data_IF_593493660785
#
_entry.id   IF_593493660785
#
_cell.length_a   1.000
_cell.length_b   1.000
_cell.length_c   1.000
_cell.angle_alpha   90.00
_cell.angle_beta   90.00
_cell.angle_gamma   90.00
#
_symmetry.space_group_name_H-M   'P 1'
#
loop_
_entity.id
_entity.type
_entity.pdbx_description
1 polymer ?
#
# COMPACT_ATOMS: atom_id res chain seq x y z
N UNK A 1 16.32 -21.73 -7.21
CA UNK A 1 15.00 -20.64 -7.01
C UNK A 1 15.06 -19.02 -7.16
N UNK A 2 14.77 -18.24 -7.43
CA UNK A 2 15.25 -17.02 -8.09
C UNK A 2 14.79 -16.11 -7.01
N UNK A 3 14.97 -15.10 -6.54
CA UNK A 3 14.45 -14.02 -5.65
C UNK A 3 13.42 -13.43 -5.85
N UNK A 4 12.62 -12.94 -7.14
CA UNK A 4 11.64 -12.80 -8.05
C UNK A 4 10.71 -13.96 -7.43
N UNK A 5 11.06 -15.41 -7.66
CA UNK A 5 9.82 -15.89 -7.36
C UNK A 5 9.46 -16.28 -5.84
N UNK A 6 10.21 -15.79 -5.15
CA UNK A 6 10.47 -15.91 -3.57
C UNK A 6 9.31 -14.72 -3.17
N UNK A 7 9.24 -13.31 -3.51
CA UNK A 7 8.75 -12.49 -3.84
C UNK A 7 7.61 -12.32 -3.88
N UNK A 8 7.24 -13.10 -5.20
CA UNK A 8 5.93 -13.43 -5.66
C UNK A 8 5.16 -14.00 -5.10
N UNK A 9 5.88 -15.55 -4.60
CA UNK A 9 5.12 -16.26 -3.63
C UNK A 9 4.38 -15.92 -2.12
N UNK A 10 5.04 -14.66 -1.74
CA UNK A 10 4.84 -14.11 -0.47
C UNK A 10 3.83 -13.44 -0.76
N UNK A 11 3.86 -12.62 -1.85
CA UNK A 11 2.78 -11.62 -1.98
C UNK A 11 1.77 -12.12 -2.61
N UNK A 12 1.31 -13.67 -3.19
CA UNK A 12 0.27 -14.13 -3.45
C UNK A 12 -0.47 -15.15 -1.95
N UNK A 13 0.57 -15.34 -1.19
CA UNK A 13 0.01 -15.60 -0.11
C UNK A 13 -0.75 -14.78 1.27
N UNK A 14 -0.01 -13.31 0.69
CA UNK A 14 -0.60 -12.32 1.58
C UNK A 14 -2.31 -11.87 1.65
N UNK A 15 -2.86 -12.23 2.71
CA UNK A 15 -4.01 -11.43 2.65
C UNK A 15 -4.27 -10.27 2.21
N UNK A 16 -5.34 -9.80 1.55
CA UNK A 16 -5.31 -8.47 1.24
C UNK A 16 -6.29 -7.90 2.90
N UNK A 17 -5.66 -6.58 3.52
CA UNK A 17 -6.58 -6.54 4.50
C UNK A 17 -7.66 -5.79 4.27
N UNK A 18 -8.87 -5.23 4.61
CA UNK A 18 -10.15 -4.09 4.65
C UNK A 18 -9.42 -2.81 4.51
N UNK A 19 -10.04 -2.31 3.61
CA UNK A 19 -9.50 -0.44 3.62
C UNK A 19 -9.79 0.08 5.07
N UNK A 20 -11.15 -0.42 5.22
CA UNK A 20 -11.46 0.74 6.76
C UNK A 20 -10.45 0.23 7.60
N UNK A 21 -10.12 -0.47 8.30
CA UNK A 21 -8.65 -1.25 9.03
C UNK A 21 -8.21 -1.06 8.79
N UNK A 22 -7.23 -0.40 8.04
CA UNK A 22 -6.16 0.16 7.40
C UNK A 22 -5.91 1.63 7.74
N UNK A 23 -6.97 2.37 7.54
CA UNK A 23 -6.99 3.71 7.91
C UNK A 23 -7.42 4.14 9.48
N UNK A 24 -8.21 2.84 10.16
CA UNK A 24 -8.14 2.98 11.23
C UNK A 24 -6.97 2.52 12.36
N UNK A 25 -6.18 2.18 11.84
CA UNK A 25 -4.83 1.71 12.07
C UNK A 25 -3.97 2.84 12.18
N UNK A 26 -3.98 3.85 11.20
CA UNK A 26 -3.23 4.95 10.90
C UNK A 26 -3.77 5.80 10.47
N UNK A 27 -3.88 6.58 11.57
CA UNK A 27 -4.26 8.28 10.95
C UNK A 27 -3.61 9.33 10.06
N UNK A 28 -2.09 9.04 9.90
CA UNK A 28 -1.38 9.71 8.79
C UNK A 28 -1.38 8.95 7.26
N UNK A 29 -1.96 7.70 7.05
CA UNK A 29 -2.26 7.14 6.12
C UNK A 29 -2.23 8.05 4.71
N UNK A 30 -3.20 8.84 4.53
CA UNK A 30 -2.96 9.29 3.28
C UNK A 30 -1.86 10.28 3.41
N UNK A 31 -1.23 11.09 4.47
CA UNK A 31 0.03 11.94 3.89
C UNK A 31 1.08 10.84 3.53
N UNK A 32 1.18 9.52 4.03
CA UNK A 32 2.26 8.35 4.23
C UNK A 32 1.73 7.81 2.77
N UNK A 33 0.70 7.78 1.78
CA UNK A 33 0.59 7.30 0.67
C UNK A 33 -0.45 7.68 -0.14
N UNK A 34 0.06 9.39 -0.39
CA UNK A 34 -0.08 10.03 -1.61
C UNK A 34 1.27 11.18 -2.10
N UNK A 35 1.42 10.74 -2.92
CA UNK A 35 2.64 12.15 -3.44
C UNK A 35 1.98 12.92 -4.33
N UNK A 36 3.01 14.31 -4.07
CA UNK A 36 2.53 15.25 -5.00
C UNK A 36 3.45 16.32 -5.61
N UNK A 37 3.31 16.28 -6.65
CA UNK A 37 4.19 16.33 -8.29
C UNK A 37 3.49 17.77 -8.88
N UNK A 38 4.32 18.90 -8.34
CA UNK A 38 3.78 20.51 -8.25
C UNK A 38 2.21 20.51 -7.74
N UNK A 39 1.32 20.70 -8.57
CA UNK A 39 -0.10 21.11 -8.18
C UNK A 39 -0.46 19.36 -8.88
N UNK A 40 -0.36 18.37 -9.13
CA UNK A 40 -0.64 17.44 -8.95
C UNK A 40 -0.65 16.54 -7.74
N UNK A 41 -1.68 15.89 -7.33
CA UNK A 41 -1.92 15.24 -5.82
C UNK A 41 -2.08 13.47 -7.06
N UNK A 42 -1.43 13.04 -6.16
CA UNK A 42 -1.32 11.37 -6.70
C UNK A 42 -1.75 10.63 -4.92
N UNK A 43 -3.54 10.04 -4.81
CA UNK A 43 -3.46 9.55 -3.40
C UNK A 43 -3.67 7.61 -4.28
N UNK A 44 -2.79 7.42 -3.41
CA UNK A 44 -2.72 5.58 -3.82
C UNK A 44 -2.93 5.29 -2.40
N UNK A 45 -3.63 6.19 -1.35
CA UNK A 45 -3.89 5.35 0.32
C UNK A 45 -5.30 4.38 0.68
N UNK A 46 -5.70 4.15 -0.67
CA UNK A 46 -6.80 3.53 -0.99
C UNK A 46 -7.03 2.02 -1.90
#
# INVERSE_FOLDING_TARGET
>A
MSKFSEIWRQLAASPAPRITALFDADPARFAKFSARFGEMLLDFSK
#
